data_IF_648283652240
#
_entry.id   IF_648283652240
#
_cell.length_a   1.000
_cell.length_b   1.000
_cell.length_c   1.000
_cell.angle_alpha   90.00
_cell.angle_beta   90.00
_cell.angle_gamma   90.00
#
_symmetry.space_group_name_H-M   'P 1'
#
loop_
_entity.id
_entity.type
_entity.pdbx_description
1 polymer ?
#
# COMPACT_ATOMS: atom_id res chain seq x y z
N UNK A 1 -0.03 38.57 -0.84
CA UNK A 1 -0.73 38.55 -0.17
C UNK A 1 -1.26 37.03 1.03
N UNK A 2 -1.70 37.21 2.19
CA UNK A 2 -1.73 35.84 2.79
C UNK A 2 -2.90 35.35 2.12
N UNK A 3 -3.66 36.05 1.76
CA UNK A 3 -4.97 35.47 0.98
C UNK A 3 -4.74 34.01 0.26
N UNK A 4 -3.96 34.45 -0.87
CA UNK A 4 -3.29 33.75 -1.92
C UNK A 4 -2.70 32.80 -1.57
N UNK A 5 -1.95 32.82 0.02
CA UNK A 5 -0.83 31.62 0.12
C UNK A 5 -2.22 30.69 1.21
N UNK A 6 -3.19 30.93 1.72
CA UNK A 6 -4.10 30.47 2.21
C UNK A 6 -5.25 29.90 0.73
N UNK A 7 -5.71 30.29 -0.61
CA UNK A 7 -6.29 29.62 -1.27
C UNK A 7 -5.27 28.13 -1.83
N UNK A 8 -3.62 28.89 -2.04
CA UNK A 8 -3.02 28.05 -2.50
C UNK A 8 -3.18 26.53 -1.73
N UNK A 9 -2.84 26.55 -0.42
CA UNK A 9 -3.04 25.37 0.88
C UNK A 9 -4.25 24.96 0.61
N UNK A 10 -5.54 25.32 0.27
CA UNK A 10 -6.44 25.44 0.37
C UNK A 10 -6.73 23.81 -0.83
N UNK A 11 -6.88 24.66 -1.90
CA UNK A 11 -6.40 23.96 -3.24
C UNK A 11 -5.57 22.44 -3.32
N UNK A 12 -4.31 22.61 -2.55
CA UNK A 12 -3.50 21.69 -2.41
C UNK A 12 -4.05 20.21 -1.32
N UNK A 13 -4.79 20.90 -0.55
CA UNK A 13 -5.43 19.83 0.48
C UNK A 13 -6.54 19.25 -0.26
N UNK A 14 -7.69 19.80 -0.96
CA UNK A 14 -8.68 19.65 -1.72
C UNK A 14 -8.00 18.46 -2.54
N UNK A 15 -7.17 18.38 -3.35
CA UNK A 15 -6.47 17.91 -4.39
C UNK A 15 -5.59 16.69 -3.58
N UNK A 16 -5.27 16.96 -2.24
CA UNK A 16 -4.53 15.61 -1.52
C UNK A 16 -5.76 14.60 -1.16
N UNK A 17 -7.05 15.14 -0.39
CA UNK A 17 -8.10 14.39 -0.28
C UNK A 17 -8.77 13.22 -1.28
N UNK A 18 -8.61 14.36 -2.24
CA UNK A 18 -9.24 13.67 -3.65
C UNK A 18 -8.49 12.52 -3.82
N UNK A 19 -7.37 12.28 -4.15
CA UNK A 19 -6.39 11.45 -4.51
C UNK A 19 -6.60 10.41 -3.60
N UNK A 20 -6.49 10.39 -2.23
CA UNK A 20 -7.26 9.33 -0.89
C UNK A 20 -8.22 8.96 -0.94
N UNK A 21 -9.13 9.57 -1.18
CA UNK A 21 -10.71 9.24 -1.96
C UNK A 21 -10.75 8.32 -3.13
N UNK A 22 -10.43 8.58 -3.96
CA UNK A 22 -9.95 7.90 -5.23
C UNK A 22 -9.38 6.54 -4.86
N UNK A 23 -8.62 6.62 -4.19
CA UNK A 23 -7.42 5.37 -3.98
C UNK A 23 -8.60 4.59 -3.22
N UNK A 24 -9.15 4.84 -2.07
CA UNK A 24 -10.06 4.73 -0.76
C UNK A 24 -11.22 3.78 -2.11
N UNK A 25 -11.68 4.40 -3.03
CA UNK A 25 -12.58 3.86 -3.60
C UNK A 25 -12.11 2.96 -4.45
N UNK A 26 -11.33 2.72 -4.92
CA UNK A 26 -10.42 1.07 -5.81
C UNK A 26 -10.07 0.09 -4.77
N UNK A 27 -9.85 0.85 -3.68
CA UNK A 27 -9.47 -0.55 -2.64
C UNK A 27 -10.67 -1.97 -2.91
N UNK A 28 -9.55 -2.79 -2.79
CA UNK A 28 -10.01 -4.19 -2.67
C UNK A 28 -10.00 -4.53 -1.13
N UNK A 29 -10.81 -5.53 -0.45
CA UNK A 29 -10.77 -6.38 0.58
C UNK A 29 -10.40 -7.83 0.39
N UNK A 30 -8.99 -8.61 0.41
CA UNK A 30 -8.89 -9.68 0.15
C UNK A 30 -8.64 -10.61 1.18
N UNK A 31 -9.49 -11.71 1.07
CA UNK A 31 -9.00 -12.68 2.40
C UNK A 31 -7.95 -13.43 2.46
N UNK A 32 -7.35 -13.47 2.92
CA UNK A 32 -5.81 -14.13 3.14
C UNK A 32 -5.58 -14.87 4.10
N UNK A 33 -5.72 -16.05 3.87
CA UNK A 33 -5.02 -16.81 5.50
C UNK A 33 -6.31 -16.14 6.21
N UNK A 34 -5.72 -15.84 7.45
CA UNK A 34 -6.87 -15.58 8.65
C UNK A 34 -6.99 -14.08 8.87
N UNK A 35 -6.61 -13.42 7.78
CA UNK A 35 -6.47 -11.53 7.64
C UNK A 35 -7.31 -11.32 6.58
N UNK A 36 -7.81 -10.61 6.76
CA UNK A 36 -8.36 -9.25 5.84
C UNK A 36 -7.33 -8.34 4.94
N UNK A 37 -7.08 -7.84 3.59
CA UNK A 37 -5.86 -7.27 3.54
C UNK A 37 -6.45 -6.45 2.47
N UNK A 38 -6.35 -5.14 2.65
CA UNK A 38 -7.25 -4.32 2.01
C UNK A 38 -5.67 -3.70 0.61
N UNK A 39 -6.10 -3.32 -0.62
CA UNK A 39 -4.96 -3.47 -1.63
C UNK A 39 -5.64 -2.10 -2.52
N UNK A 40 -5.03 -1.41 -2.65
CA UNK A 40 -5.27 -0.39 -3.46
C UNK A 40 -4.20 0.16 -4.39
N UNK A 41 -4.10 0.90 -5.44
CA UNK A 41 -3.26 1.87 -6.26
C UNK A 41 -3.69 3.20 -6.04
N UNK A 42 -2.32 4.04 -6.48
CA UNK A 42 -2.83 5.60 -6.42
C UNK A 42 -1.36 6.39 -5.86
N UNK A 43 -1.48 7.26 -6.20
CA UNK A 43 -0.51 8.53 -5.73
C UNK A 43 -1.26 9.61 -4.65
N UNK A 44 -1.24 8.90 -3.58
CA UNK A 44 -1.57 9.14 -2.67
C UNK A 44 -0.72 9.20 -1.15
N UNK A 45 -1.84 10.19 0.17
CA UNK A 45 -1.29 9.74 1.32
C UNK A 45 -1.24 8.01 2.12
N UNK A 46 -0.36 7.42 1.86
CA UNK A 46 -0.71 6.20 2.31
C UNK A 46 -1.23 5.80 4.02
N UNK A 47 -0.75 6.76 4.49
CA UNK A 47 -1.22 6.46 6.03
C UNK A 47 -3.14 7.02 6.09
N UNK A 48 -3.24 7.80 5.13
CA UNK A 48 -4.89 8.34 4.90
C UNK A 48 -5.47 7.16 4.55
N UNK A 49 -5.13 6.61 3.29
CA UNK A 49 -5.44 5.58 2.42
C UNK A 49 -5.65 4.51 3.72
N UNK A 50 -4.68 3.74 4.35
CA UNK A 50 -4.55 2.80 4.85
C UNK A 50 -6.14 2.91 6.08
N UNK A 51 -5.69 4.32 7.06
CA UNK A 51 -6.94 4.78 7.97
C UNK A 51 -8.37 3.97 6.96
N UNK A 52 -8.30 4.17 6.29
CA UNK A 52 -9.70 4.29 5.14
C UNK A 52 -9.80 2.71 4.99
N UNK A 53 -8.81 2.17 4.57
CA UNK A 53 -9.23 0.57 4.93
C UNK A 53 -9.08 -0.27 6.22
N UNK A 54 -9.11 0.38 6.47
CA UNK A 54 -8.87 -0.07 8.20
C UNK A 54 -10.52 -0.15 8.68
N UNK A 55 -10.86 1.13 8.60
CA UNK A 55 -12.17 1.18 8.93
C UNK A 55 -13.24 0.45 8.39
N UNK A 56 -12.51 0.11 7.07
CA UNK A 56 -13.60 -0.95 5.88
C UNK A 56 -13.49 -2.71 6.66
N UNK A 57 -12.59 -3.04 7.50
CA UNK A 57 -12.33 -3.96 8.36
C UNK A 57 -10.92 -4.37 7.75
N UNK A 58 -9.92 -3.68 7.11
CA UNK A 58 -8.76 -4.45 6.54
C UNK A 58 -7.93 -4.49 8.10
N UNK A 59 -7.15 -5.76 8.17
CA UNK A 59 -5.95 -5.89 9.23
C UNK A 59 -4.43 -5.52 8.67
N UNK A 60 -4.79 -5.46 7.17
CA UNK A 60 -3.43 -4.94 6.81
C UNK A 60 -3.69 -4.00 5.36
N UNK A 61 -3.23 -3.07 4.79
CA UNK A 61 -3.46 -2.27 4.12
C UNK A 61 -1.99 -2.42 3.02
N UNK A 62 -2.16 -2.01 1.91
CA UNK A 62 -0.73 -2.26 0.50
C UNK A 62 -1.90 -0.86 -0.34
N UNK A 63 -0.69 0.04 -0.33
CA UNK A 63 -1.14 1.03 -0.92
C UNK A 63 -0.14 0.69 -2.52
N UNK A 64 -0.05 0.35 -3.55
CA UNK A 64 0.82 0.49 -4.27
C UNK A 64 0.66 1.83 -5.28
N UNK A 65 2.12 2.11 -5.22
CA UNK A 65 2.16 3.66 -5.90
C UNK A 65 2.73 3.20 -7.74
N UNK A 66 2.38 4.35 -8.53
CA UNK A 66 3.20 4.70 -9.88
C UNK A 66 4.34 4.17 -9.97
N UNK A 67 5.49 4.55 -9.38
CA UNK A 67 6.59 4.55 -9.80
C UNK A 67 6.73 3.13 -9.63
N UNK A 68 6.14 2.39 -8.97
CA UNK A 68 6.24 0.53 -8.81
C UNK A 68 6.64 0.05 -7.21
N UNK A 69 6.84 1.02 -6.32
CA UNK A 69 7.21 0.53 -4.54
C UNK A 69 5.57 0.52 -4.22
N UNK A 70 5.44 0.06 -3.13
CA UNK A 70 4.45 -0.40 -2.41
C UNK A 70 4.72 -0.09 -1.16
N UNK A 71 3.88 0.44 -0.06
CA UNK A 71 3.44 0.73 1.41
C UNK A 71 2.74 -0.43 2.14
N UNK A 72 3.18 -0.67 3.17
CA UNK A 72 2.20 -2.04 3.78
C UNK A 72 2.39 -1.22 5.18
N UNK A 73 0.82 -1.56 5.69
CA UNK A 73 0.71 -0.87 6.89
C UNK A 73 -0.12 -1.97 7.62
N UNK A 74 0.30 -1.88 8.97
CA UNK A 74 -0.75 -2.95 9.83
C UNK A 74 -1.63 -2.38 11.07
N UNK A 75 -2.00 -3.02 11.82
CA UNK A 75 -2.99 -2.67 12.69
C UNK A 75 -2.20 -3.48 14.17
N UNK A 76 -3.32 -3.38 15.12
CA UNK A 76 -2.88 -4.40 16.00
C UNK A 76 -2.91 -5.91 15.69
N UNK A 77 -3.90 -6.12 14.45
CA UNK A 77 -4.35 -7.29 14.02
C UNK A 77 -3.14 -7.63 13.20
N UNK A 78 -2.22 -7.01 12.98
CA UNK A 78 -1.37 -7.45 11.40
C UNK A 78 -0.03 -6.97 11.73
N UNK A 79 1.11 -7.89 12.93
CA UNK A 79 2.36 -6.80 13.08
C UNK A 79 3.44 -7.66 12.43
N UNK A 80 3.27 -7.80 11.01
CA UNK A 80 4.28 -8.58 10.42
C UNK A 80 4.91 -7.84 8.72
N UNK A 81 4.15 -6.76 8.83
CA UNK A 81 4.42 -5.74 7.64
C UNK A 81 5.97 -6.45 6.61
N UNK A 82 6.85 -6.30 8.04
CA UNK A 82 8.34 -6.24 7.86
C UNK A 82 8.76 -7.53 7.19
N UNK A 83 8.19 -8.54 7.61
CA UNK A 83 8.18 -9.93 6.95
C UNK A 83 7.73 -10.19 5.18
N UNK A 84 6.87 -9.72 5.14
CA UNK A 84 6.39 -9.61 3.49
C UNK A 84 6.89 -8.48 3.05
N UNK A 85 7.55 -7.71 3.66
CA UNK A 85 8.11 -6.43 2.49
C UNK A 85 9.44 -7.25 2.08
N UNK A 86 10.22 -7.94 3.35
CA UNK A 86 11.61 -8.78 3.14
C UNK A 86 11.10 -9.73 1.67
N UNK A 87 10.16 -10.02 1.38
CA UNK A 87 9.98 -11.20 0.29
C UNK A 87 9.72 -10.48 -1.16
N UNK A 88 9.73 -9.53 -1.04
CA UNK A 88 9.35 -8.47 -2.22
C UNK A 88 10.57 -6.97 -2.44
N UNK A 89 11.64 -7.25 -1.89
CA UNK A 89 12.98 -6.23 -2.29
C UNK A 89 12.49 -5.16 -1.20
N UNK A 90 12.04 -5.54 -0.50
CA UNK A 90 11.79 -3.78 0.83
C UNK A 90 12.19 -4.84 2.54
N UNK A 91 11.61 -4.09 2.77
CA UNK A 91 11.55 -4.17 4.64
C UNK A 91 11.05 -3.04 5.43
N UNK A 92 11.50 -2.55 6.99
CA UNK A 92 11.14 -2.06 7.71
C UNK A 92 10.40 -2.59 9.11
N UNK A 93 9.28 -2.25 9.31
CA UNK A 93 9.06 -2.23 10.69
C UNK A 93 7.35 -3.03 11.08
N UNK A 94 7.24 -3.65 12.11
CA UNK A 94 6.16 -4.84 11.97
C UNK A 94 4.37 -3.96 11.44
N UNK A 95 4.64 -2.77 11.77
CA UNK A 95 3.34 -2.13 11.26
C UNK A 95 3.33 -1.07 10.21
N UNK A 96 4.83 -1.00 9.83
CA UNK A 96 5.31 -0.34 8.79
C UNK A 96 6.22 -0.36 7.93
N UNK A 97 5.73 -0.71 6.27
CA UNK A 97 7.09 -1.42 5.97
C UNK A 97 6.58 -0.87 4.36
N UNK A 98 7.93 -0.95 3.63
CA UNK A 98 7.82 -0.53 1.88
C UNK A 98 8.43 -1.68 1.39
N UNK A 99 8.23 -1.94 -0.24
CA UNK A 99 9.10 -2.70 -0.41
C UNK A 99 8.85 -2.36 -2.14
N UNK A 100 9.68 -3.09 -3.23
CA UNK A 100 9.45 -2.45 -4.57
C UNK A 100 9.56 -3.97 -5.23
N UNK A 101 8.60 -4.61 -5.73
CA UNK A 101 8.22 -5.84 -6.95
C UNK A 101 9.59 -5.65 -7.56
N UNK A 102 10.34 -6.72 -7.82
CA UNK A 102 11.05 -6.63 -9.35
C UNK A 102 10.50 -6.94 -10.44
N UNK A 103 9.91 -6.31 -10.82
CA UNK A 103 9.03 -6.61 -12.61
C UNK A 103 8.79 -5.95 -13.30
N UNK A 104 9.69 -4.72 -13.04
CA UNK A 104 10.08 -3.85 -13.83
C UNK A 104 11.10 -3.90 -14.73
N UNK A 105 11.73 -3.84 -15.75
CA UNK A 105 12.15 -3.80 -16.96
C UNK A 105 12.21 -3.01 -18.23
N UNK A 106 11.06 -2.81 -18.39
CA UNK A 106 11.31 -1.47 -19.49
C UNK A 106 10.39 -0.38 -19.02
N UNK A 107 9.91 0.74 -20.03
CA UNK A 107 8.92 1.37 -20.22
C UNK A 107 7.60 0.55 -20.75
N UNK A 108 7.52 -0.25 -21.09
CA UNK A 108 6.36 -1.23 -21.26
C UNK A 108 5.97 -1.58 -20.49
N UNK A 109 6.57 -2.44 -19.27
CA UNK A 109 6.31 -3.19 -17.41
C UNK A 109 5.64 -1.81 -17.61
N UNK A 110 6.15 -0.81 -17.53
CA UNK A 110 5.35 0.52 -16.48
C UNK A 110 4.25 0.98 -16.73
N UNK A 111 4.01 1.14 -17.94
CA UNK A 111 2.65 1.26 -19.15
C UNK A 111 1.76 0.36 -18.21
N UNK A 112 1.88 -0.90 -18.67
CA UNK A 112 1.30 -1.72 -17.94
C UNK A 112 0.36 -1.60 -16.54
N UNK A 113 2.03 -1.59 -15.61
CA UNK A 113 1.28 -1.52 -14.32
C UNK A 113 0.33 -0.30 -14.69
N UNK A 114 0.49 1.14 -15.04
CA UNK A 114 -0.05 2.10 -14.94
C UNK A 114 -1.41 2.20 -15.26
N UNK A 115 -1.91 1.37 -16.32
CA UNK A 115 -2.75 1.24 -16.81
C UNK A 115 -3.39 0.14 -16.58
N UNK A 116 -3.05 -1.06 -15.46
CA UNK A 116 -3.72 -2.22 -14.61
C UNK A 116 -4.02 -1.44 -13.18
N UNK A 117 -3.31 -0.30 -13.15
CA UNK A 117 -3.62 -0.10 -11.70
C UNK A 117 -2.81 -0.90 -10.83
N UNK A 118 -1.31 -1.18 -10.94
CA UNK A 118 -0.59 -2.64 -10.33
C UNK A 118 -0.79 -3.89 -9.84
N UNK A 119 -1.59 -3.90 -11.17
CA UNK A 119 -2.42 -5.29 -10.76
C UNK A 119 -1.22 -6.43 -10.72
N UNK A 120 -0.26 -6.52 -11.41
CA UNK A 120 0.96 -7.78 -10.99
C UNK A 120 1.03 -7.50 -9.87
N UNK A 121 1.83 -6.04 -9.59
CA UNK A 121 2.49 -5.84 -8.22
C UNK A 121 1.54 -5.91 -7.11
N UNK A 122 0.25 -5.73 -7.08
CA UNK A 122 -0.85 -6.14 -6.14
C UNK A 122 -0.53 -7.68 -5.83
N UNK A 123 -0.92 -8.38 -7.05
CA UNK A 123 -0.78 -9.91 -7.05
C UNK A 123 0.64 -10.42 -6.08
N UNK A 124 1.47 -9.69 -6.69
CA UNK A 124 3.16 -10.57 -5.71
C UNK A 124 2.89 -10.45 -4.39
N UNK A 125 2.68 -8.75 -3.94
CA UNK A 125 2.48 -9.02 -2.59
C UNK A 125 1.59 -9.60 -2.04
N UNK A 126 0.20 -9.79 -2.46
CA UNK A 126 -0.69 -10.74 -1.52
C UNK A 126 -0.07 -11.94 -1.86
N UNK A 127 0.72 -12.58 -2.36
CA UNK A 127 1.10 -13.84 -2.81
C UNK A 127 2.45 -13.77 -1.50
N UNK A 128 3.10 -12.65 -1.50
CA UNK A 128 3.83 -12.93 -0.31
C UNK A 128 3.30 -12.79 1.43
N UNK A 129 1.98 -12.35 1.43
CA UNK A 129 1.40 -12.27 2.33
C UNK A 129 0.49 -14.10 2.86
N UNK A 130 0.74 -14.48 1.52
CA UNK A 130 0.07 -15.86 1.83
C UNK A 130 1.33 -17.02 2.11
N UNK A 131 2.64 -16.42 1.84
CA UNK A 131 3.33 -16.97 1.79
C UNK A 131 4.43 -17.03 3.44
N UNK A 132 3.56 -15.98 4.20
CA UNK A 132 4.71 -16.27 5.33
C UNK A 132 4.02 -17.41 6.52
N UNK A 133 4.98 -17.75 7.13
CA UNK A 133 5.19 -18.84 7.72
C UNK A 133 4.19 -18.67 9.15
N UNK A 134 3.25 -20.16 9.48
CA UNK A 134 2.65 -19.79 10.88
C UNK A 134 2.77 -18.89 12.05
N UNK A 135 4.01 -18.97 12.16
CA UNK A 135 4.99 -18.26 13.18
C UNK A 135 5.52 -17.13 13.07
N UNK A 136 5.73 -15.78 13.81
CA UNK A 136 6.46 -14.90 13.01
C UNK A 136 7.86 -15.07 12.96
N UNK A 137 8.85 -14.27 12.22
CA UNK A 137 10.15 -14.54 12.22
C UNK A 137 10.51 -14.31 13.82
N UNK A 138 11.60 -15.05 14.18
CA UNK A 138 12.56 -13.98 15.47
C UNK A 138 12.64 -12.50 14.54
N UNK A 139 13.00 -12.03 15.81
CA UNK A 139 13.37 -10.21 15.77
C UNK A 139 14.82 -10.19 15.65
N UNK A 140 15.63 -11.25 16.39
CA UNK A 140 16.84 -10.73 16.04
C UNK A 140 17.14 -12.07 14.47
N UNK A 141 16.85 -12.24 13.71
CA UNK A 141 17.31 -12.21 12.69
C UNK A 141 17.32 -11.50 11.78
#
# INVERSE_FOLDING_TARGET
PISEVEEFIAERRVEKEALVERAADRADLKTVGDWTVGVTYGRCSQNEVAEAMREEGADASVVVKPAGSASIRGTDEFERCHEVARQVNGGGHPKAAGCKPDIYDDMLDYAHHWTSQGAVAKQVILDAFRHLPDEPADEQD
#
